data_IF_550011670203
#
_entry.id   IF_550011670203
#
_cell.length_a   1.000
_cell.length_b   1.000
_cell.length_c   1.000
_cell.angle_alpha   90.00
_cell.angle_beta   90.00
_cell.angle_gamma   90.00
#
_symmetry.space_group_name_H-M   'P 1'
#
loop_
_entity.id
_entity.type
_entity.pdbx_description
1 polymer ?
#
# COMPACT_ATOMS: atom_id res chain seq x y z
N UNK A 1 -20.35 0.02 -13.50
CA UNK A 1 -21.52 -1.19 -13.12
C UNK A 1 -21.51 -2.25 -14.46
N UNK A 2 -20.76 -2.34 -15.50
CA UNK A 2 -20.94 -3.11 -16.53
C UNK A 2 -20.16 -4.31 -16.04
N UNK A 3 -19.27 -4.46 -15.19
CA UNK A 3 -18.16 -5.20 -14.91
C UNK A 3 -18.46 -6.31 -14.18
N UNK A 4 -19.28 -5.46 -12.77
CA UNK A 4 -20.46 -6.60 -11.95
C UNK A 4 -21.37 -7.40 -12.44
N UNK A 5 -22.03 -6.74 -13.79
CA UNK A 5 -22.95 -7.97 -14.30
C UNK A 5 -22.38 -8.55 -15.72
N UNK A 6 -21.31 -8.27 -15.91
CA UNK A 6 -20.39 -9.39 -16.87
C UNK A 6 -19.94 -10.53 -16.07
N UNK A 7 -20.14 -10.89 -14.76
CA UNK A 7 -19.46 -11.80 -13.76
C UNK A 7 -20.22 -13.09 -14.13
N UNK A 8 -20.68 -14.16 -14.31
CA UNK A 8 -21.74 -15.17 -14.59
C UNK A 8 -21.53 -16.38 -12.95
N UNK A 9 -20.57 -16.77 -12.71
CA UNK A 9 -19.54 -17.73 -12.03
C UNK A 9 -19.07 -16.71 -10.54
N UNK A 10 -18.44 -15.80 -10.69
CA UNK A 10 -17.73 -15.34 -9.54
C UNK A 10 -17.38 -14.30 -9.94
N UNK A 11 -17.28 -12.98 -9.04
CA UNK A 11 -16.85 -11.22 -8.73
C UNK A 11 -15.89 -11.76 -7.99
N UNK A 12 -14.34 -11.10 -8.52
CA UNK A 12 -13.15 -10.98 -7.62
C UNK A 12 -13.00 -9.25 -7.84
N UNK A 13 -13.08 -8.67 -6.49
CA UNK A 13 -12.56 -7.22 -6.90
C UNK A 13 -11.25 -6.95 -6.66
N UNK A 14 -10.06 -6.58 -7.13
CA UNK A 14 -8.71 -6.47 -6.39
C UNK A 14 -8.53 -4.72 -6.21
N UNK A 15 -7.61 -4.45 -5.43
CA UNK A 15 -7.40 -3.45 -5.09
C UNK A 15 -5.87 -3.30 -4.74
N UNK A 16 -5.20 -3.08 -5.53
CA UNK A 16 -3.98 -2.92 -5.96
C UNK A 16 -3.60 -1.55 -4.52
N UNK A 17 -1.96 -2.24 -3.65
CA UNK A 17 -2.20 -1.30 -2.83
C UNK A 17 -1.47 0.38 -3.63
N UNK A 18 -0.54 0.36 -4.78
CA UNK A 18 0.71 0.88 -5.42
C UNK A 18 -0.01 1.36 -6.95
N UNK A 19 -0.21 2.22 -7.48
CA UNK A 19 -0.32 2.58 -8.72
C UNK A 19 0.79 3.95 -9.04
N UNK A 20 1.80 3.34 -9.77
CA UNK A 20 2.96 4.16 -9.99
C UNK A 20 2.58 4.98 -11.47
N UNK A 21 3.39 5.94 -11.22
CA UNK A 21 3.23 7.02 -11.83
C UNK A 21 3.65 7.18 -13.21
N UNK A 22 3.07 7.64 -14.82
CA UNK A 22 3.82 7.32 -15.82
C UNK A 22 4.69 8.44 -15.57
N UNK A 23 5.55 8.50 -16.69
CA UNK A 23 6.48 9.41 -17.18
C UNK A 23 8.10 9.79 -16.06
N UNK A 24 7.95 8.92 -15.05
CA UNK A 24 9.21 8.86 -14.28
C UNK A 24 10.39 8.07 -15.13
N UNK A 25 11.45 8.23 -13.95
CA UNK A 25 13.03 7.43 -14.68
C UNK A 25 12.31 6.28 -14.57
N UNK A 26 13.28 4.84 -15.37
CA UNK A 26 13.14 3.86 -15.91
C UNK A 26 12.92 2.92 -14.40
N UNK A 27 13.45 3.70 -13.08
CA UNK A 27 13.85 3.02 -11.67
C UNK A 27 12.81 3.89 -10.90
N UNK A 28 12.69 4.65 -10.98
CA UNK A 28 11.17 5.41 -10.43
C UNK A 28 10.50 5.17 -9.37
N UNK A 29 10.46 5.51 -8.17
CA UNK A 29 9.81 4.94 -7.37
C UNK A 29 8.17 5.90 -6.60
N UNK A 30 7.70 6.54 -7.25
CA UNK A 30 6.81 7.76 -7.48
C UNK A 30 5.55 6.14 -7.60
N UNK A 31 4.98 6.60 -6.46
CA UNK A 31 3.14 6.42 -6.61
C UNK A 31 2.30 6.50 -5.60
N UNK A 32 0.91 6.81 -6.00
CA UNK A 32 0.04 6.97 -5.12
C UNK A 32 -0.81 5.50 -4.33
N UNK A 33 -1.30 5.85 -3.31
CA UNK A 33 -1.51 4.52 -2.12
C UNK A 33 -3.53 4.76 -3.36
N UNK A 34 -4.06 3.45 -3.46
CA UNK A 34 -5.05 3.33 -3.48
C UNK A 34 -5.71 3.39 -2.49
N UNK A 35 -6.95 4.17 -2.57
CA UNK A 35 -7.99 3.32 -1.55
C UNK A 35 -9.16 2.56 -2.34
N UNK A 36 -10.00 2.18 -1.46
CA UNK A 36 -11.07 1.87 -1.97
C UNK A 36 -12.32 2.28 -2.75
N UNK A 37 -12.54 2.01 -4.15
CA UNK A 37 -13.60 2.93 -4.89
C UNK A 37 -14.87 3.46 -4.33
N UNK A 38 -15.08 4.49 -4.39
CA UNK A 38 -16.34 4.89 -4.07
C UNK A 38 -17.96 4.05 -4.78
N UNK A 39 -17.72 3.19 -5.17
CA UNK A 39 -18.41 2.64 -6.04
C UNK A 39 -18.89 1.34 -5.39
N UNK A 40 -18.00 0.87 -4.24
CA UNK A 40 -17.84 -0.45 -3.36
C UNK A 40 -18.14 0.29 -2.03
N UNK A 41 -19.15 0.42 -1.04
CA UNK A 41 -18.98 1.27 -0.15
C UNK A 41 -19.26 0.65 0.94
N UNK A 42 -18.78 0.59 2.51
CA UNK A 42 -19.27 -0.27 3.26
C UNK A 42 -20.48 -1.31 3.88
N UNK A 43 -21.62 -0.37 3.30
CA UNK A 43 -22.57 -1.07 2.87
C UNK A 43 -22.96 -2.03 2.66
N UNK A 44 -22.05 -2.51 0.93
CA UNK A 44 -22.19 -3.61 0.39
C UNK A 44 -21.14 -4.84 0.40
N UNK A 45 -20.01 -4.56 1.34
CA UNK A 45 -18.73 -4.69 1.88
C UNK A 45 -19.25 -6.36 2.68
N UNK A 46 -20.29 -6.48 3.00
CA UNK A 46 -20.67 -8.17 3.55
C UNK A 46 -21.41 -9.23 2.24
N UNK A 47 -21.45 -8.41 1.29
CA UNK A 47 -21.71 -9.86 0.34
C UNK A 47 -19.89 -10.05 -0.25
N UNK A 48 -18.95 -9.50 0.08
CA UNK A 48 -17.63 -9.85 -0.54
C UNK A 48 -16.63 -10.54 0.80
N UNK A 49 -16.22 -11.84 0.22
CA UNK A 49 -15.15 -12.09 0.93
C UNK A 49 -13.99 -11.13 1.31
N UNK A 50 -13.61 -11.42 2.16
CA UNK A 50 -12.24 -9.59 2.67
C UNK A 50 -11.27 -10.30 2.71
N UNK A 51 -10.21 -10.46 2.14
CA UNK A 51 -8.76 -10.52 2.26
C UNK A 51 -7.83 -9.39 1.79
N UNK A 52 -6.55 -9.95 2.58
CA UNK A 52 -5.38 -9.00 1.52
C UNK A 52 -4.05 -9.84 1.72
N UNK A 53 -3.40 -9.65 0.86
CA UNK A 53 -2.08 -9.99 0.71
C UNK A 53 -1.39 -10.17 1.36
N UNK A 54 -1.47 -8.73 2.35
CA UNK A 54 -0.19 -8.70 3.76
C UNK A 54 -0.82 -9.10 4.95
N UNK A 55 -0.67 -10.88 4.98
CA UNK A 55 -1.28 -11.61 6.21
C UNK A 55 -1.18 -10.63 7.48
N UNK A 56 -2.11 -10.46 8.49
CA UNK A 56 -1.64 -9.34 9.46
C UNK A 56 -1.07 -10.35 10.36
N UNK A 57 -0.10 -11.22 10.07
CA UNK A 57 0.82 -11.53 11.14
C UNK A 57 1.96 -11.22 11.17
N UNK A 58 2.22 -9.52 10.65
CA UNK A 58 2.95 -8.43 10.91
C UNK A 58 2.36 -7.85 11.62
N UNK A 59 2.42 -8.13 12.98
CA UNK A 59 1.54 -6.95 13.89
C UNK A 59 2.89 -7.09 15.18
N UNK A 60 3.73 -7.91 15.53
CA UNK A 60 4.60 -8.06 16.52
C UNK A 60 5.95 -8.55 16.06
N UNK A 61 6.91 -7.92 15.06
CA UNK A 61 8.33 -8.71 14.74
C UNK A 61 8.96 -7.76 15.55
N UNK A 62 9.97 -7.21 16.49
CA UNK A 62 10.48 -6.34 17.39
C UNK A 62 11.46 -6.20 16.56
N UNK A 63 11.93 -6.95 15.54
CA UNK A 63 13.37 -7.15 14.85
C UNK A 63 12.73 -5.87 13.55
N UNK A 64 11.89 -5.22 13.64
CA UNK A 64 11.35 -4.33 12.57
C UNK A 64 11.45 -3.01 12.85
N UNK A 65 12.22 -2.64 13.86
CA UNK A 65 12.76 -1.69 14.84
C UNK A 65 14.20 -1.11 13.58
N UNK A 66 14.26 0.08 13.17
CA UNK A 66 15.20 0.50 12.64
C UNK A 66 16.74 0.67 13.84
N UNK A 67 17.47 -0.45 13.65
CA UNK A 67 18.54 0.27 14.71
C UNK A 67 19.53 1.04 14.79
N UNK A 68 19.40 1.20 13.32
CA UNK A 68 20.36 2.78 13.18
C UNK A 68 20.13 3.89 13.61
N UNK A 69 20.41 4.29 14.75
CA UNK A 69 20.07 5.86 15.61
C UNK A 69 21.24 6.52 15.01
N UNK A 70 20.73 6.93 13.95
CA UNK A 70 21.53 8.42 12.99
C UNK A 70 21.95 9.61 14.26
N UNK A 71 23.11 9.98 14.95
CA UNK A 71 23.13 11.12 15.29
C UNK A 71 23.34 12.05 14.24
N UNK A 72 22.16 13.12 13.62
CA UNK A 72 22.60 14.11 12.70
C UNK A 72 23.13 14.90 13.35
N UNK A 73 23.05 15.32 14.81
CA UNK A 73 23.94 16.77 15.36
C UNK A 73 25.01 16.37 15.67
N UNK A 74 25.66 15.28 15.85
CA UNK A 74 27.31 15.06 15.93
C UNK A 74 27.59 14.84 13.90
N UNK A 75 27.09 14.48 13.14
CA UNK A 75 27.14 14.99 11.91
C UNK A 75 27.18 16.50 11.07
N UNK A 76 26.33 17.18 11.65
CA UNK A 76 26.64 18.59 11.14
C UNK A 76 27.74 19.04 12.09
N UNK A 77 28.00 19.06 13.08
CA UNK A 77 29.32 19.58 13.69
C UNK A 77 30.38 19.32 13.11
N UNK A 78 30.69 17.94 12.74
CA UNK A 78 31.51 17.26 11.47
C UNK A 78 32.13 18.22 10.56
N UNK A 79 31.06 18.80 9.77
CA UNK A 79 30.84 19.61 8.45
C UNK A 79 31.57 20.68 8.65
N UNK A 80 31.50 21.20 9.43
CA UNK A 80 32.42 22.91 10.01
C UNK A 80 33.50 22.76 10.77
N UNK A 81 34.16 21.81 10.69
CA UNK A 81 35.45 22.23 11.15
C UNK A 81 36.64 22.22 9.63
#
# INVERSE_FOLDING_TARGET
YVAMTRAKDGLHLVMPQRFFVHGQAARGDRHVYASRTRFIPASILGAFEQTSWASVQAKDDPRRQPQVRVDLGARMRDMWK
#
